data_IF_779028148004
#
_entry.id   IF_779028148004
#
_cell.length_a   1.000
_cell.length_b   1.000
_cell.length_c   1.000
_cell.angle_alpha   90.00
_cell.angle_beta   90.00
_cell.angle_gamma   90.00
#
_symmetry.space_group_name_H-M   'P 1'
#
loop_
_entity.id
_entity.type
_entity.pdbx_description
1 polymer ?
#
# COMPACT_ATOMS: atom_id res chain seq x y z
N UNK A 1 22.74 -1.10 -1.04
CA UNK A 1 22.06 -1.82 -2.48
C UNK A 1 22.84 -2.73 -2.98
N UNK A 2 23.38 -2.53 -3.69
CA UNK A 2 24.81 -3.85 -4.12
C UNK A 2 25.31 -4.49 -3.03
N UNK A 3 26.01 -4.20 -1.56
CA UNK A 3 26.37 -5.03 -0.78
C UNK A 3 25.15 -5.94 -0.18
N UNK A 4 23.96 -5.93 0.31
CA UNK A 4 22.84 -6.51 0.31
C UNK A 4 22.87 -7.94 -0.31
N UNK A 5 23.33 -7.53 -1.36
CA UNK A 5 22.75 -8.56 -2.91
C UNK A 5 24.19 -9.32 -2.80
N UNK A 6 25.80 -8.62 -2.87
CA UNK A 6 26.55 -9.64 -2.41
C UNK A 6 26.98 -10.64 -1.40
N UNK A 7 26.20 -9.70 0.12
CA UNK A 7 25.72 -11.10 1.03
C UNK A 7 25.25 -11.85 1.01
N UNK A 8 24.14 -11.73 0.53
CA UNK A 8 22.93 -12.68 0.02
C UNK A 8 23.51 -14.23 -0.83
N UNK A 9 24.37 -13.68 -1.83
CA UNK A 9 25.56 -14.40 -2.79
C UNK A 9 26.54 -14.79 -1.90
N UNK A 10 27.06 -14.71 -1.03
CA UNK A 10 27.94 -15.21 0.01
C UNK A 10 27.44 -15.88 1.18
N UNK A 11 26.37 -15.79 1.58
CA UNK A 11 25.82 -17.06 2.38
C UNK A 11 24.94 -18.14 1.61
N UNK A 12 24.65 -17.82 0.36
CA UNK A 12 24.91 -19.27 -0.82
C UNK A 12 25.49 -19.57 -0.81
N UNK A 13 27.24 -19.43 -1.02
CA UNK A 13 27.91 -20.58 -0.97
C UNK A 13 28.96 -20.80 -0.12
N UNK A 14 28.74 -20.26 1.15
CA UNK A 14 29.41 -20.62 2.24
C UNK A 14 27.91 -21.33 3.07
N UNK A 15 27.86 -22.97 2.89
CA UNK A 15 27.26 -23.49 3.56
C UNK A 15 27.77 -24.63 4.37
N UNK A 16 27.71 -24.88 5.74
CA UNK A 16 27.21 -24.10 6.57
C UNK A 16 27.91 -23.08 6.74
N UNK A 17 26.84 -22.43 7.76
CA UNK A 17 27.98 -20.71 8.04
C UNK A 17 28.13 -21.41 10.06
N UNK A 18 29.36 -20.48 10.07
CA UNK A 18 29.56 -20.78 11.46
C UNK A 18 28.40 -20.37 12.79
N UNK A 19 27.93 -20.95 13.29
CA UNK A 19 26.63 -20.41 14.30
C UNK A 19 26.97 -18.60 14.94
N UNK A 20 28.11 -18.73 15.25
CA UNK A 20 28.30 -17.28 16.18
C UNK A 20 28.71 -16.65 14.77
N UNK A 21 29.04 -16.68 13.70
CA UNK A 21 28.63 -15.69 12.30
C UNK A 21 27.86 -15.54 11.86
N UNK A 22 26.31 -16.73 12.02
CA UNK A 22 25.26 -16.37 11.68
C UNK A 22 24.19 -15.58 12.80
N UNK A 23 24.70 -15.66 13.86
CA UNK A 23 24.15 -14.84 15.05
C UNK A 23 24.35 -13.61 14.29
N UNK A 24 25.51 -13.07 14.47
CA UNK A 24 26.24 -11.49 14.33
C UNK A 24 25.25 -10.90 13.00
N UNK A 25 25.79 -11.39 11.68
CA UNK A 25 25.01 -11.39 10.45
C UNK A 25 23.05 -10.76 10.97
N UNK A 26 22.52 -11.84 11.51
CA UNK A 26 21.26 -11.98 11.57
C UNK A 26 20.66 -10.51 12.95
N UNK A 27 21.78 -9.92 13.92
CA UNK A 27 21.56 -9.44 14.39
C UNK A 27 22.25 -7.67 13.56
N UNK A 28 23.26 -7.19 13.10
CA UNK A 28 23.32 -6.66 11.94
C UNK A 28 22.59 -6.59 11.17
N UNK A 29 21.28 -7.44 10.56
CA UNK A 29 20.33 -7.37 9.27
C UNK A 29 19.32 -6.85 10.27
N UNK A 30 18.75 -7.25 11.31
CA UNK A 30 17.66 -7.11 12.16
C UNK A 30 17.76 -5.37 12.61
N UNK A 31 18.99 -4.97 12.62
CA UNK A 31 19.29 -3.97 13.10
C UNK A 31 19.33 -2.94 11.88
N UNK A 32 19.68 -3.15 10.71
CA UNK A 32 19.44 -2.78 9.29
C UNK A 32 17.91 -2.65 8.66
N UNK A 33 17.13 -3.90 8.90
CA UNK A 33 15.43 -3.48 8.90
C UNK A 33 15.06 -2.29 10.40
N UNK A 34 15.27 -2.27 11.55
CA UNK A 34 14.97 -1.30 12.12
C UNK A 34 14.95 0.04 11.56
N UNK A 35 16.42 0.12 11.32
CA UNK A 35 16.91 1.18 10.68
C UNK A 35 16.13 1.94 9.88
N UNK A 36 15.39 1.22 8.63
CA UNK A 36 14.66 1.36 7.60
C UNK A 36 13.47 1.59 7.81
N UNK A 37 12.93 0.59 9.10
CA UNK A 37 11.50 0.90 9.61
C UNK A 37 11.66 2.19 10.42
N UNK A 38 12.80 2.90 11.19
CA UNK A 38 12.08 3.65 11.98
C UNK A 38 13.21 5.02 10.85
N UNK A 39 13.06 5.24 10.27
CA UNK A 39 13.88 7.00 9.27
C UNK A 39 12.99 7.65 8.58
N UNK A 40 12.25 8.57 9.25
CA UNK A 40 10.76 8.73 8.21
C UNK A 40 11.36 9.68 7.02
N UNK A 41 11.29 8.82 5.75
CA UNK A 41 12.15 9.59 4.48
C UNK A 41 13.08 8.25 4.04
N UNK A 42 13.18 7.13 4.35
CA UNK A 42 13.82 6.01 4.56
C UNK A 42 12.65 5.12 3.81
N UNK A 43 11.84 4.14 4.60
CA UNK A 43 11.24 3.23 4.30
C UNK A 43 9.97 3.24 5.32
N UNK A 44 8.55 3.23 4.40
CA UNK A 44 7.67 2.98 6.01
C UNK A 44 6.83 4.25 6.16
N UNK A 45 7.20 5.39 5.19
CA UNK A 45 5.69 6.46 5.65
C UNK A 45 5.79 7.09 4.26
N UNK A 46 4.52 6.98 3.82
CA UNK A 46 3.45 6.78 2.76
C UNK A 46 3.66 8.80 2.41
N UNK A 47 4.34 8.41 1.24
CA UNK A 47 4.11 10.01 0.12
C UNK A 47 4.84 9.75 -1.20
N UNK A 48 4.16 9.95 -2.22
CA UNK A 48 4.35 10.13 -3.32
C UNK A 48 5.26 8.86 -4.41
N UNK A 49 3.90 8.37 -5.26
CA UNK A 49 3.91 8.70 -6.43
C UNK A 49 5.15 6.96 -6.87
N UNK A 50 4.40 5.78 -7.11
CA UNK A 50 4.62 4.77 -7.90
C UNK A 50 5.89 4.21 -7.86
N UNK A 51 7.12 4.73 -7.45
CA UNK A 51 8.22 4.55 -7.64
C UNK A 51 8.70 3.83 -5.81
N UNK A 52 8.57 2.64 -5.95
CA UNK A 52 9.26 1.74 -4.61
C UNK A 52 10.67 2.47 -4.07
N UNK A 53 10.24 3.44 -3.46
CA UNK A 53 11.48 4.41 -2.75
C UNK A 53 12.74 3.36 -2.48
N UNK A 54 13.95 3.40 -2.67
CA UNK A 54 14.52 1.75 -2.70
C UNK A 54 15.12 1.18 -1.34
N UNK A 55 14.52 2.13 -0.35
CA UNK A 55 14.11 1.43 1.24
C UNK A 55 13.30 0.25 1.67
N UNK A 56 12.19 0.39 0.16
CA UNK A 56 11.47 -0.65 0.19
C UNK A 56 11.78 -2.39 -0.28
N UNK A 57 12.75 -1.68 -1.02
CA UNK A 57 13.55 -3.00 -1.69
C UNK A 57 14.89 -3.43 -1.06
N UNK A 58 15.58 -2.47 -0.75
CA UNK A 58 16.49 -2.78 0.64
C UNK A 58 15.98 -3.44 2.22
N UNK A 59 14.54 -3.23 2.11
CA UNK A 59 13.43 -3.75 3.39
C UNK A 59 13.84 -5.69 3.19
N UNK A 60 12.98 -5.92 1.60
CA UNK A 60 12.50 -7.20 1.24
C UNK A 60 14.36 -7.76 1.29
N UNK A 61 15.10 -7.29 0.46
CA UNK A 61 16.66 -7.97 0.63
C UNK A 61 17.15 -8.52 1.80
N UNK A 62 16.74 -7.29 2.82
CA UNK A 62 17.57 -7.62 4.17
C UNK A 62 16.69 -8.96 5.07
N UNK A 63 15.31 -8.93 4.62
CA UNK A 63 14.45 -10.37 5.26
C UNK A 63 14.95 -11.00 4.55
N UNK A 64 14.93 -11.13 2.98
CA UNK A 64 15.03 -12.27 2.48
C UNK A 64 16.66 -13.36 3.17
N UNK A 65 17.49 -12.29 3.33
CA UNK A 65 18.70 -12.87 3.92
C UNK A 65 18.40 -13.94 5.50
N UNK A 66 17.85 -12.86 6.27
CA UNK A 66 17.98 -13.40 8.32
C UNK A 66 16.89 -14.41 7.41
N UNK A 67 16.04 -14.83 6.62
CA UNK A 67 15.57 -16.08 6.11
C UNK A 67 16.32 -17.20 5.95
N UNK A 68 17.14 -16.61 5.07
CA UNK A 68 18.66 -17.48 4.41
C UNK A 68 19.17 -17.94 5.95
N UNK A 69 19.51 -17.05 6.97
CA UNK A 69 20.35 -17.37 7.76
C UNK A 69 19.57 -17.56 9.42
N UNK A 70 18.40 -17.69 9.48
CA UNK A 70 18.19 -18.37 10.62
C UNK A 70 18.14 -19.90 11.03
N UNK A 71 18.04 -20.79 10.09
CA UNK A 71 18.09 -22.34 9.87
C UNK A 71 19.60 -22.18 10.54
N UNK A 72 20.68 -21.24 10.68
CA UNK A 72 22.24 -21.74 10.93
C UNK A 72 22.44 -20.92 12.48
N UNK A 73 21.43 -19.92 12.78
CA UNK A 73 21.43 -19.49 14.08
C UNK A 73 20.84 -20.62 15.36
N UNK A 74 21.39 -21.07 15.89
CA UNK A 74 21.16 -21.91 17.31
C UNK A 74 20.67 -21.03 18.51
N UNK A 75 19.53 -22.28 18.98
CA UNK A 75 18.83 -21.21 19.88
C UNK A 75 17.88 -20.36 19.25
N UNK A 76 17.65 -20.01 18.01
CA UNK A 76 16.89 -19.37 17.61
C UNK A 76 15.17 -19.56 17.47
N UNK A 77 14.48 -19.42 18.63
CA UNK A 77 12.87 -19.83 18.77
C UNK A 77 12.35 -18.58 17.86
N UNK A 78 10.98 -18.97 16.87
CA UNK A 78 10.36 -18.00 16.33
C UNK A 78 9.22 -17.14 17.01
N UNK A 79 9.27 -17.61 18.48
CA UNK A 79 8.85 -16.36 19.13
C UNK A 79 9.38 -15.26 20.09
N UNK A 80 10.91 -15.84 20.51
CA UNK A 80 11.99 -14.70 20.80
C UNK A 80 12.06 -13.37 19.09
N UNK A 81 12.38 -14.10 17.72
CA UNK A 81 12.18 -13.04 16.70
C UNK A 81 10.72 -12.25 16.61
N UNK A 82 10.12 -12.92 16.86
CA UNK A 82 8.35 -12.22 16.98
C UNK A 82 7.93 -11.79 18.05
N UNK A 83 8.83 -11.61 19.53
CA UNK A 83 9.11 -10.75 20.39
C UNK A 83 9.69 -9.64 20.11
N UNK A 84 10.95 -9.90 19.34
CA UNK A 84 12.08 -8.81 19.43
C UNK A 84 11.69 -8.00 18.24
N UNK A 85 10.30 -8.17 17.18
CA UNK A 85 10.03 -7.52 16.40
C UNK A 85 8.79 -6.86 16.99
N UNK A 86 8.13 -7.16 17.24
CA UNK A 86 6.77 -6.61 18.35
C UNK A 86 7.31 -5.35 19.14
N UNK A 87 8.27 -5.74 20.08
CA UNK A 87 9.15 -5.09 20.55
C UNK A 87 9.41 -3.85 20.40
N UNK A 88 10.01 -3.68 19.00
CA UNK A 88 10.80 -2.76 17.79
C UNK A 88 10.08 -2.29 17.02
N UNK A 89 8.55 -2.54 17.73
CA UNK A 89 7.53 -2.03 16.46
C UNK A 89 7.91 -2.32 14.68
N UNK A 90 8.53 -3.47 14.50
CA UNK A 90 8.70 -3.81 13.31
C UNK A 90 7.92 -5.21 12.44
N UNK A 91 6.74 -5.76 13.43
CA UNK A 91 6.35 -7.10 12.96
C UNK A 91 5.78 -6.73 11.90
N UNK A 92 5.00 -5.42 11.73
CA UNK A 92 3.88 -5.03 10.54
C UNK A 92 4.92 -5.22 9.13
N UNK A 93 6.28 -4.77 8.80
CA UNK A 93 7.35 -5.11 7.90
C UNK A 93 7.35 -6.53 7.33
N UNK A 94 7.39 -7.51 8.22
CA UNK A 94 7.43 -8.86 7.82
C UNK A 94 6.19 -9.04 7.60
N UNK A 95 4.57 -8.99 7.85
CA UNK A 95 2.74 -9.53 7.43
C UNK A 95 3.12 -8.78 6.18
N UNK A 96 3.71 -9.56 5.38
CA UNK A 96 3.29 -8.68 4.55
C UNK A 96 2.49 -10.08 3.55
N UNK A 97 2.54 -10.88 4.31
CA UNK A 97 1.61 -12.36 3.51
C UNK A 97 -0.11 -12.53 4.58
N UNK A 98 0.03 -12.32 5.72
CA UNK A 98 -1.26 -12.15 6.61
C UNK A 98 -1.76 -11.10 6.84
N UNK A 99 -2.96 -11.59 5.90
CA UNK A 99 -4.20 -10.60 6.12
C UNK A 99 -3.83 -9.21 6.54
N UNK A 100 -3.31 -8.19 5.73
CA UNK A 100 -3.65 -6.69 5.73
C UNK A 100 -5.09 -6.15 6.24
N UNK A 101 -5.37 -5.70 7.54
CA UNK A 101 -6.79 -5.34 7.24
C UNK A 101 -6.77 -4.50 6.39
N UNK A 102 -8.14 -4.60 5.83
CA UNK A 102 -8.34 -3.53 5.06
C UNK A 102 -8.73 -1.84 5.85
N UNK A 103 -8.37 -0.66 5.26
CA UNK A 103 -8.87 0.59 5.74
C UNK A 103 -10.24 0.51 6.15
N UNK A 104 -10.17 0.48 7.58
CA UNK A 104 -11.82 0.55 8.27
C UNK A 104 -13.01 1.23 7.43
N UNK A 105 -12.32 2.39 7.23
CA UNK A 105 -13.24 3.21 6.63
C UNK A 105 -13.00 4.50 5.55
N UNK A 106 -13.46 4.88 4.89
CA UNK A 106 -12.71 5.96 3.50
C UNK A 106 -13.56 7.30 3.82
N UNK A 107 -13.19 8.44 3.66
CA UNK A 107 -13.27 9.46 3.34
C UNK A 107 -13.76 9.86 1.91
N UNK A 108 -14.79 9.88 1.60
CA UNK A 108 -15.59 10.46 -0.21
C UNK A 108 -15.67 12.03 -0.02
N UNK A 109 -15.22 13.24 -0.58
CA UNK A 109 -15.33 13.96 -0.61
C UNK A 109 -16.25 14.30 -2.36
N UNK A 110 -17.28 15.41 -2.34
CA UNK A 110 -18.14 15.41 -3.40
C UNK A 110 -17.27 16.12 -4.57
N UNK A 111 -18.43 16.73 -5.94
CA UNK A 111 -17.55 16.90 -6.98
C UNK A 111 -16.62 18.30 -6.45
N UNK A 112 -15.82 18.22 -6.96
CA UNK A 112 -14.80 19.42 -7.01
C UNK A 112 -15.55 20.92 -7.55
N UNK A 113 -15.12 21.76 -6.94
CA UNK A 113 -15.69 23.15 -7.16
C UNK A 113 -16.50 23.66 -8.99
N UNK A 114 -15.29 23.52 -9.24
CA UNK A 114 -14.96 23.42 -11.05
C UNK A 114 -16.10 22.69 -11.44
N UNK A 115 -16.40 21.47 -11.21
CA UNK A 115 -17.57 20.46 -11.56
C UNK A 115 -18.91 20.83 -10.73
N UNK A 116 -19.63 21.34 -9.81
CA UNK A 116 -20.72 21.24 -9.35
C UNK A 116 -21.61 22.70 -9.70
N UNK A 117 -22.87 21.84 -10.21
CA UNK A 117 -23.43 22.73 -10.78
C UNK A 117 -24.52 23.98 -9.78
N UNK A 118 -24.40 22.92 -8.80
CA UNK A 118 -25.13 23.83 -7.76
C UNK A 118 -24.32 24.13 -6.24
N UNK A 119 -24.68 25.04 -5.55
CA UNK A 119 -23.56 25.42 -4.50
C UNK A 119 -23.79 24.63 -2.90
N UNK A 120 -24.27 22.94 -3.55
CA UNK A 120 -24.89 22.20 -2.15
C UNK A 120 -23.78 21.84 -1.65
N UNK A 121 -23.44 21.11 -0.67
CA UNK A 121 -22.49 20.47 0.11
C UNK A 121 -21.34 20.72 -0.04
N UNK A 122 -20.71 21.89 0.25
CA UNK A 122 -19.24 22.15 0.42
C UNK A 122 -18.68 21.82 1.98
N UNK A 123 -17.76 20.86 1.76
CA UNK A 123 -17.38 20.70 2.66
C UNK A 123 -17.07 19.28 4.04
N UNK A 124 -18.24 18.49 4.30
CA UNK A 124 -18.37 17.79 5.13
C UNK A 124 -18.55 16.20 3.96
N UNK A 125 -17.36 15.75 3.92
CA UNK A 125 -17.22 14.41 3.38
C UNK A 125 -18.14 12.92 3.84
N UNK A 126 -18.41 12.27 2.94
CA UNK A 126 -19.22 11.16 3.32
C UNK A 126 -18.14 10.51 3.69
N UNK A 127 -18.65 9.29 5.18
CA UNK A 127 -17.44 8.42 6.06
C UNK A 127 -18.35 7.51 5.67
N UNK A 128 -17.84 6.49 5.12
CA UNK A 128 -18.36 4.84 4.48
C UNK A 128 -17.10 3.70 5.17
N UNK A 129 -18.17 2.79 5.97
CA UNK A 129 -17.40 1.58 6.54
C UNK A 129 -16.72 1.00 5.55
N UNK A 130 -15.37 0.33 5.41
CA UNK A 130 -14.92 -0.62 4.40
C UNK A 130 -14.53 -2.48 4.75
N UNK A 131 -15.81 -2.86 4.35
CA UNK A 131 -15.46 -4.39 4.21
C UNK A 131 -14.58 -5.49 3.09
N UNK A 132 -14.58 -6.60 3.40
CA UNK A 132 -13.59 -7.42 2.93
C UNK A 132 -14.14 -7.12 1.11
N UNK A 133 -15.39 -7.12 0.89
CA UNK A 133 -16.47 -7.23 -0.17
C UNK A 133 -16.61 -5.81 -0.73
N UNK A 134 -16.09 -5.08 -0.49
CA UNK A 134 -16.59 -3.26 -0.65
C UNK A 134 -15.64 -3.01 -1.81
N UNK A 135 -16.52 -2.85 -2.96
CA UNK A 135 -15.87 -2.07 -4.25
C UNK A 135 -16.35 -0.70 -4.10
N UNK A 136 -15.42 -0.10 -5.15
CA UNK A 136 -15.55 0.94 -5.59
C UNK A 136 -16.94 1.56 -6.20
N UNK A 137 -17.53 0.63 -7.04
CA UNK A 137 -18.89 0.84 -7.29
C UNK A 137 -19.99 1.40 -6.37
N UNK A 138 -19.64 1.14 -4.94
CA UNK A 138 -20.48 0.68 -4.07
C UNK A 138 -20.78 2.08 -3.71
N UNK A 139 -19.16 2.56 -3.27
CA UNK A 139 -18.93 4.00 -2.35
C UNK A 139 -19.14 4.98 -3.68
N UNK A 140 -19.08 4.52 -4.63
CA UNK A 140 -19.77 5.75 -6.24
C UNK A 140 -21.38 5.90 -5.41
N UNK A 141 -21.79 4.91 -5.48
CA UNK A 141 -23.34 4.71 -5.45
C UNK A 141 -23.97 5.91 -4.04
N UNK A 142 -23.52 4.63 -3.30
CA UNK A 142 -23.40 5.80 -1.83
C UNK A 142 -23.33 7.25 -1.87
N UNK A 143 -21.99 7.66 -2.71
CA UNK A 143 -21.73 8.89 -2.58
C UNK A 143 -22.65 9.41 -3.15
N UNK A 144 -23.16 9.16 -4.31
CA UNK A 144 -24.32 9.94 -5.02
C UNK A 144 -25.43 10.26 -4.74
N UNK A 145 -25.65 9.40 -3.58
CA UNK A 145 -27.01 9.32 -2.76
C UNK A 145 -26.73 10.37 -1.44
N UNK A 146 -25.33 10.33 -0.54
CA UNK A 146 -25.57 11.07 -0.11
C UNK A 146 -25.45 12.69 -0.17
N UNK A 147 -24.41 13.37 -1.55
CA UNK A 147 -24.55 14.06 -1.86
C UNK A 147 -26.14 14.58 -2.69
N UNK A 148 -26.84 13.71 -2.99
CA UNK A 148 -28.32 14.39 -3.66
C UNK A 148 -27.81 14.49 -5.10
N UNK A 149 -26.37 13.60 -5.80
CA UNK A 149 -27.01 13.81 -7.03
C UNK A 149 -27.23 13.00 -7.75
N UNK A 150 -28.28 13.74 -8.55
CA UNK A 150 -29.94 12.68 -9.33
C UNK A 150 -29.03 12.43 -10.31
N UNK A 151 -28.83 10.68 -10.93
CA UNK A 151 -28.41 10.27 -11.93
C UNK A 151 -29.48 10.72 -13.48
N UNK A 152 -30.40 11.47 -13.04
CA UNK A 152 -31.06 11.64 -14.11
C UNK A 152 -30.74 12.93 -15.36
N UNK A 153 -29.01 13.36 -15.06
CA UNK A 153 -28.55 14.75 -15.62
C UNK A 153 -26.99 13.54 -16.58
N UNK A 154 -27.21 12.06 -16.64
CA UNK A 154 -26.72 11.45 -17.42
C UNK A 154 -26.65 11.13 -18.64
N UNK A 155 -26.03 12.69 -19.63
CA UNK A 155 -25.44 12.71 -20.90
C UNK A 155 -24.88 11.09 -20.76
N UNK A 156 -25.26 10.34 -21.53
CA UNK A 156 -24.71 9.05 -21.16
C UNK A 156 -23.01 8.70 -21.57
N UNK A 157 -22.36 10.14 -21.82
CA UNK A 157 -20.50 9.80 -21.98
C UNK A 157 -20.14 10.15 -20.77
N UNK A 158 -20.65 10.93 -19.93
CA UNK A 158 -20.26 11.14 -18.54
C UNK A 158 -20.59 10.44 -17.37
N UNK A 159 -19.53 9.51 -16.54
CA UNK A 159 -20.03 8.60 -15.63
C UNK A 159 -19.21 9.53 -14.23
N UNK A 160 -19.40 8.95 -12.91
CA UNK A 160 -18.76 8.83 -11.75
C UNK A 160 -17.48 7.82 -11.69
N UNK A 161 -16.78 8.79 -10.71
CA UNK A 161 -15.32 7.79 -10.68
C UNK A 161 -14.50 8.34 -8.94
N UNK A 162 -13.88 8.13 -8.22
CA UNK A 162 -13.28 8.31 -7.38
C UNK A 162 -11.93 8.09 -7.44
N UNK A 163 -11.61 8.93 -7.21
CA UNK A 163 -10.00 9.73 -7.51
C UNK A 163 -9.41 10.45 -6.01
N UNK A 164 -8.03 9.10 -6.04
CA UNK A 164 -7.44 9.62 -4.79
C UNK A 164 -6.02 10.87 -4.93
N UNK A 165 -6.38 12.13 -4.39
CA UNK A 165 -5.67 13.22 -4.65
C UNK A 165 -4.25 13.00 -4.09
N UNK A 166 -3.39 12.10 -3.16
CA UNK A 166 -2.34 11.85 -2.95
C UNK A 166 -1.95 10.67 -3.55
N UNK A 167 -2.06 10.03 -4.44
CA UNK A 167 -1.77 9.01 -5.48
C UNK A 167 -1.99 9.13 -6.95
N UNK A 168 -2.76 9.94 -6.85
CA UNK A 168 -2.99 10.22 -8.38
C UNK A 168 -4.12 9.67 -9.50
N UNK A 169 -4.59 8.58 -8.82
CA UNK A 169 -5.10 7.61 -8.69
C UNK A 169 -6.59 7.24 -9.19
N UNK A 170 -7.24 6.90 -10.33
CA UNK A 170 -8.74 6.97 -10.87
C UNK A 170 -8.67 5.61 -10.91
N UNK A 171 -9.84 5.18 -9.91
CA UNK A 171 -10.08 3.92 -9.42
C UNK A 171 -10.89 3.24 -10.54
N UNK A 172 -10.75 1.99 -10.44
CA UNK A 172 -11.63 1.04 -11.63
C UNK A 172 -12.87 0.95 -10.20
N UNK A 173 -14.42 0.88 -10.58
CA UNK A 173 -15.66 0.83 -10.15
C UNK A 173 -15.78 -0.46 -9.76
N UNK A 174 -15.11 -1.49 -10.71
CA UNK A 174 -15.12 -2.85 -10.56
C UNK A 174 -14.24 -3.60 -9.59
N UNK A 175 -13.42 -2.52 -9.06
CA UNK A 175 -12.08 -3.12 -8.21
C UNK A 175 -12.64 -2.82 -6.66
N UNK A 176 -11.88 -3.86 -5.55
CA UNK A 176 -12.23 -3.32 -4.33
C UNK A 176 -11.14 -3.12 -3.55
N UNK A 177 -11.67 -2.21 -2.73
CA UNK A 177 -11.29 -0.78 -1.89
C UNK A 177 -9.76 -1.58 -1.01
N UNK A 178 -10.20 -2.76 -0.90
CA UNK A 178 -8.77 -3.66 0.22
C UNK A 178 -7.81 -3.65 -0.46
N UNK A 179 -7.67 -3.65 -2.11
CA UNK A 179 -6.80 -3.66 -2.46
C UNK A 179 -5.61 -2.67 -2.77
N UNK A 180 -6.15 -1.29 -2.92
CA UNK A 180 -5.43 -0.05 -2.67
C UNK A 180 -5.62 0.62 -1.33
N UNK A 181 -6.04 0.19 -0.25
CA UNK A 181 -6.00 0.91 1.04
C UNK A 181 -5.89 -0.25 2.28
N UNK A 182 -4.79 -0.08 2.60
CA UNK A 182 -4.03 -0.82 4.09
C UNK A 182 -4.42 0.02 5.56
N UNK A 183 -5.20 -0.72 6.21
CA UNK A 183 -5.66 -0.20 7.49
C UNK A 183 -4.35 0.11 8.11
N UNK A 184 -4.42 1.75 8.62
CA UNK A 184 -3.63 2.66 9.18
C UNK A 184 -4.35 3.22 10.06
N UNK A 185 -3.78 3.47 11.50
CA UNK A 185 -4.60 3.36 12.69
C UNK A 185 -5.10 4.73 12.67
N UNK A 186 -4.30 5.87 12.17
CA UNK A 186 -4.56 7.33 12.48
C UNK A 186 -4.75 7.98 10.87
N UNK A 187 -5.10 6.82 10.17
CA UNK A 187 -5.23 7.53 8.96
C UNK A 187 -5.92 7.00 8.26
N UNK A 188 -7.83 7.72 7.67
CA UNK A 188 -8.39 6.79 6.66
C UNK A 188 -8.37 7.62 4.95
N UNK A 189 -8.32 6.84 4.08
CA UNK A 189 -7.79 7.15 3.21
C UNK A 189 -8.75 8.26 2.60
N UNK A 190 -8.70 9.47 1.89
CA UNK A 190 -9.62 10.18 0.96
C UNK A 190 -9.94 10.67 0.22
N UNK A 191 -10.84 10.01 -0.44
CA UNK A 191 -11.34 10.56 -2.21
C UNK A 191 -11.77 11.28 -2.52
N UNK A 192 -11.52 11.73 -3.90
CA UNK A 192 -12.45 12.91 -4.20
C UNK A 192 -13.67 11.86 -5.46
N UNK A 193 -14.96 12.40 -5.03
CA UNK A 193 -16.08 12.14 -6.35
C UNK A 193 -15.50 13.34 -7.40
N UNK A 194 -15.74 12.34 -8.68
CA UNK A 194 -15.14 13.30 -10.08
C UNK A 194 -16.06 12.80 -10.76
N UNK A 195 -16.67 13.59 -12.16
CA UNK A 195 -17.38 13.50 -13.19
C UNK A 195 -16.31 13.24 -14.10
N UNK A 196 -16.47 12.39 -14.80
CA UNK A 196 -15.80 11.95 -16.77
C UNK A 196 -16.09 11.62 -17.43
N UNK A 197 -15.67 11.57 -18.89
CA UNK A 197 -15.88 10.95 -19.89
C UNK A 197 -15.54 9.53 -19.87
N UNK A 198 -15.84 8.64 -19.97
CA UNK A 198 -15.76 7.16 -19.68
C UNK A 198 -14.71 6.97 -20.84
N UNK A 199 -14.46 7.60 -21.96
CA UNK A 199 -13.49 6.80 -22.66
C UNK A 199 -11.76 7.66 -21.89
N UNK A 200 -12.38 8.89 -21.67
CA UNK A 200 -11.06 9.38 -20.55
C UNK A 200 -11.26 8.65 -19.46
N UNK A 201 -11.91 7.99 -18.61
CA UNK A 201 -11.96 7.55 -17.28
C UNK A 201 -10.75 5.90 -17.89
N UNK A 202 -11.53 5.26 -18.65
CA UNK A 202 -10.82 4.15 -19.03
C UNK A 202 -9.19 4.32 -19.21
N UNK A 203 -8.95 5.37 -20.31
CA UNK A 203 -7.76 5.29 -20.73
C UNK A 203 -6.46 5.56 -19.13
N UNK A 204 -7.01 6.64 -18.30
CA UNK A 204 -6.12 6.53 -17.43
C UNK A 204 -5.99 5.32 -16.18
N UNK A 205 -7.26 4.53 -16.27
CA UNK A 205 -7.29 2.86 -15.22
C UNK A 205 -6.30 2.30 -16.49
N UNK A 206 -6.46 2.58 -17.42
CA UNK A 206 -5.32 0.98 -18.28
C UNK A 206 -3.70 1.96 -17.93
N UNK A 207 -4.07 2.84 -18.43
CA UNK A 207 -2.49 3.53 -18.39
C UNK A 207 -2.02 3.67 -17.10
N UNK A 208 -2.38 3.28 -15.65
CA UNK A 208 -2.31 3.20 -14.14
C UNK A 208 -2.14 1.58 -14.17
N UNK A 209 -3.03 0.92 -14.77
CA UNK A 209 -2.81 -0.72 -14.34
C UNK A 209 -1.86 -1.31 -15.35
N UNK A 210 -1.29 -0.53 -16.47
CA UNK A 210 -0.40 -1.04 -16.97
C UNK A 210 0.97 -0.77 -16.33
N UNK A 211 0.97 0.75 -16.23
CA UNK A 211 2.33 0.89 -14.96
C UNK A 211 2.28 -0.01 -13.88
N UNK A 212 1.37 -0.33 -13.32
CA UNK A 212 1.57 -1.34 -11.84
C UNK A 212 2.03 -2.54 -12.24
N UNK A 213 1.39 -3.26 -13.36
CA UNK A 213 2.00 -4.47 -13.67
C UNK A 213 3.26 -4.48 -14.65
N UNK A 214 3.71 -3.63 -15.20
CA UNK A 214 5.43 -3.00 -15.14
C UNK A 214 6.28 -3.30 -14.12
N UNK A 215 5.86 -2.40 -13.34
CA UNK A 215 6.32 -2.06 -12.16
C UNK A 215 6.23 -3.82 -11.43
N UNK A 216 5.62 -4.37 -11.27
CA UNK A 216 5.46 -5.67 -10.74
C UNK A 216 6.17 -6.89 -11.59
N UNK A 217 6.01 -6.53 -12.85
CA UNK A 217 6.77 -7.71 -13.78
C UNK A 217 8.99 -7.31 -13.46
N UNK A 218 9.07 -6.10 -13.25
CA UNK A 218 10.55 -5.64 -12.97
C UNK A 218 10.30 -5.93 -12.15
N UNK A 219 10.11 -6.65 -10.71
CA UNK A 219 10.31 -7.32 -9.23
C UNK A 219 11.00 -8.63 -9.13
N UNK A 220 10.92 -9.83 -10.60
CA UNK A 220 11.14 -10.72 -10.57
C UNK A 220 12.70 -10.64 -10.93
#
# INVERSE_FOLDING_TARGET
KQMLALLRRLVLRFRPLPPQTAHTILNALLGLVMFYVRTPGGGSGGNEGGEIGGSDRSLALALSVCWLIAPYVHGLYFKDLKQTLKKEQCDQAIMITANLPSAKKVLVHGLPSDQLQSAGYSGIPAQFPVLEETQFQHLINESLHFFGIEENVLNKQQQYYLYDPKTFILHNPNSYVRDFYFFHRSFYPQLQLLRLDAETAEQRIREHSFHQKLIETGKC
#
